data_IF_609298588817
#
_entry.id   IF_609298588817
#
_cell.length_a   1.000
_cell.length_b   1.000
_cell.length_c   1.000
_cell.angle_alpha   90.00
_cell.angle_beta   90.00
_cell.angle_gamma   90.00
#
_symmetry.space_group_name_H-M   'P 1'
#
loop_
_entity.id
_entity.type
_entity.pdbx_description
1 polymer ?
#
# COMPACT_ATOMS: atom_id res chain seq x y z
N UNK A 1 2.38 -12.11 -1.39
CA UNK A 1 3.94 -11.99 -0.70
C UNK A 1 4.00 -12.18 1.00
N UNK A 2 5.39 -12.32 1.13
CA UNK A 2 5.31 -12.48 2.89
C UNK A 2 4.78 -11.45 3.23
N UNK A 3 4.50 -10.46 2.91
CA UNK A 3 4.15 -9.37 3.82
C UNK A 3 2.62 -8.61 3.26
N UNK A 4 1.78 -9.94 2.54
CA UNK A 4 0.25 -9.93 2.75
C UNK A 4 -0.08 -10.31 1.08
N UNK A 5 -1.42 -9.71 0.77
CA UNK A 5 -1.93 -10.12 0.04
C UNK A 5 -1.98 -8.74 -1.22
N UNK A 6 -1.78 -9.31 -2.40
CA UNK A 6 -2.36 -7.87 -3.58
C UNK A 6 -3.70 -7.91 -4.07
N UNK A 7 -4.34 -6.70 -4.61
CA UNK A 7 -5.38 -6.83 -4.72
C UNK A 7 -5.67 -6.10 -6.52
N UNK A 8 -6.12 -6.32 -7.43
CA UNK A 8 -6.43 -5.75 -8.50
C UNK A 8 -7.72 -4.92 -8.13
N UNK A 9 -7.70 -3.41 -8.60
CA UNK A 9 -8.97 -2.62 -8.25
C UNK A 9 -9.01 -1.70 -9.59
N UNK A 10 -10.46 -0.68 -8.98
CA UNK A 10 -10.43 -0.15 -9.57
C UNK A 10 -10.85 1.35 -9.24
N UNK A 11 -10.67 2.35 -9.35
CA UNK A 11 -11.20 3.39 -8.55
C UNK A 11 -12.18 3.80 -9.31
N UNK A 12 -13.18 4.21 -8.35
CA UNK A 12 -14.73 4.53 -8.70
C UNK A 12 -14.68 5.88 -9.48
N UNK A 13 -13.92 6.88 -9.00
CA UNK A 13 -14.11 8.11 -9.23
C UNK A 13 -13.36 8.70 -10.98
N UNK A 14 -12.06 7.72 -10.27
CA UNK A 14 -10.99 8.18 -11.76
C UNK A 14 -10.95 6.69 -13.02
N UNK A 15 -11.63 5.97 -12.69
CA UNK A 15 -11.57 4.97 -13.66
C UNK A 15 -10.42 4.19 -13.33
N UNK A 16 -9.08 4.61 -12.47
CA UNK A 16 -7.79 4.04 -12.87
C UNK A 16 -7.85 2.52 -12.35
N UNK A 17 -6.90 1.88 -13.01
CA UNK A 17 -6.33 0.74 -11.89
C UNK A 17 -5.24 0.34 -11.74
N UNK A 18 -5.61 0.25 -9.86
CA UNK A 18 -4.39 -0.09 -9.03
C UNK A 18 -4.26 -0.72 -8.30
N UNK A 19 -3.21 -1.40 -7.61
CA UNK A 19 -3.11 -2.43 -7.10
C UNK A 19 -2.96 -2.16 -5.44
N UNK A 20 -3.94 -2.73 -4.39
CA UNK A 20 -3.88 -2.64 -3.38
C UNK A 20 -3.39 -3.66 -2.58
N UNK A 21 -2.17 -3.63 -1.89
CA UNK A 21 -1.03 -4.26 -1.21
C UNK A 21 -1.87 -4.06 0.41
N UNK A 22 -2.83 -5.15 0.55
CA UNK A 22 -3.05 -5.31 2.16
C UNK A 22 -2.04 -5.68 2.96
N UNK A 23 -1.76 -5.37 3.93
CA UNK A 23 -0.59 -5.58 5.33
C UNK A 23 -0.79 -6.23 6.32
N UNK A 24 -1.11 -7.33 6.50
CA UNK A 24 -1.29 -8.17 8.21
C UNK A 24 -0.43 -6.81 8.90
N UNK A 25 -0.66 -6.52 10.01
CA UNK A 25 -0.73 -6.15 11.30
C UNK A 25 -0.79 -7.34 12.14
N UNK A 26 0.68 -8.22 12.62
CA UNK A 26 0.01 -9.27 13.68
C UNK A 26 -0.69 -8.71 15.09
N UNK A 27 -1.50 -9.37 15.46
CA UNK A 27 -2.17 -8.75 16.32
C UNK A 27 -1.91 -8.55 17.66
N UNK A 28 -0.55 -8.28 18.18
CA UNK A 28 -0.23 -7.96 19.03
C UNK A 28 -0.18 -6.45 19.23
N UNK A 29 -1.01 -5.90 20.04
CA UNK A 29 -1.58 -4.55 20.63
C UNK A 29 -0.34 -2.96 20.32
N UNK A 30 0.89 -3.62 19.76
CA UNK A 30 1.54 -2.33 19.39
C UNK A 30 1.56 -1.58 17.50
N UNK A 31 0.22 -1.72 17.36
CA UNK A 31 -0.10 -1.32 16.12
C UNK A 31 0.64 -1.88 14.95
N UNK A 32 0.74 -0.31 13.41
CA UNK A 32 1.85 -0.36 12.24
C UNK A 32 2.96 -0.21 13.03
N UNK A 33 4.09 -1.18 12.61
CA UNK A 33 5.45 -1.51 12.84
C UNK A 33 6.59 -0.37 12.52
N UNK A 34 7.47 0.36 13.04
CA UNK A 34 7.70 1.80 13.11
C UNK A 34 8.69 1.34 11.78
N UNK A 35 9.22 0.42 11.45
CA UNK A 35 9.82 0.22 10.10
C UNK A 35 9.17 -0.34 8.82
N UNK A 36 7.99 -0.42 9.15
CA UNK A 36 6.87 -0.15 8.04
C UNK A 36 6.11 1.18 7.97
N UNK A 37 6.19 2.04 9.09
CA UNK A 37 5.78 3.14 8.89
C UNK A 37 6.77 4.26 7.84
N UNK A 38 8.36 3.97 8.61
CA UNK A 38 9.80 4.25 7.70
C UNK A 38 9.46 4.18 6.50
N UNK A 39 9.96 2.97 5.93
CA UNK A 39 9.27 2.24 4.71
C UNK A 39 8.20 3.44 3.54
N UNK A 40 6.86 3.47 4.72
CA UNK A 40 5.92 4.13 3.91
C UNK A 40 6.05 5.59 3.46
N UNK A 41 6.71 6.49 4.56
CA UNK A 41 6.62 7.54 4.09
C UNK A 41 7.89 7.63 3.02
N UNK A 42 8.74 7.28 3.29
CA UNK A 42 10.08 7.05 2.43
C UNK A 42 9.25 6.69 0.72
N UNK A 43 8.35 5.95 0.62
CA UNK A 43 7.68 5.44 -1.03
C UNK A 43 6.74 6.91 -0.76
N UNK A 44 6.42 7.35 0.00
CA UNK A 44 5.30 8.10 -0.26
C UNK A 44 6.28 9.84 -1.21
N UNK A 45 7.33 10.03 -0.71
CA UNK A 45 8.07 10.82 -1.42
C UNK A 45 8.41 10.55 -2.42
N UNK A 46 9.04 9.31 -3.06
CA UNK A 46 9.53 8.55 -4.07
C UNK A 46 8.75 9.52 -4.94
N UNK A 47 9.07 9.93 -6.50
CA UNK A 47 8.19 10.07 -7.63
C UNK A 47 9.56 9.76 -8.50
N UNK A 48 9.54 8.90 -9.23
CA UNK A 48 10.34 8.42 -10.42
C UNK A 48 9.56 7.49 -11.34
N UNK A 49 10.01 7.65 -12.76
CA UNK A 49 9.37 6.72 -13.88
C UNK A 49 9.73 5.47 -13.60
N UNK A 50 10.92 5.12 -12.97
CA UNK A 50 11.44 3.81 -12.69
C UNK A 50 11.28 2.85 -10.76
N UNK A 51 9.98 3.55 -10.49
CA UNK A 51 9.78 3.43 -8.90
C UNK A 51 8.13 3.03 -8.98
N UNK A 52 8.06 2.22 -8.69
CA UNK A 52 6.24 1.79 -8.39
C UNK A 52 5.81 3.02 -7.72
N UNK A 53 5.13 3.84 -7.93
CA UNK A 53 4.11 5.08 -7.31
C UNK A 53 3.33 4.13 -5.76
N UNK A 54 3.58 4.75 -4.94
CA UNK A 54 2.42 4.61 -3.73
C UNK A 54 1.51 6.02 -3.79
N UNK A 55 0.42 5.99 -4.25
CA UNK A 55 -1.43 6.98 -4.95
C UNK A 55 -1.30 7.02 -3.39
N UNK A 56 -2.07 5.96 -2.57
CA UNK A 56 -2.07 6.40 -0.97
C UNK A 56 -2.59 5.52 0.10
N UNK A 57 -2.44 5.61 1.62
CA UNK A 57 -2.63 4.52 2.25
C UNK A 57 -3.73 5.10 2.70
N UNK A 58 -4.36 3.90 3.40
CA UNK A 58 -5.79 3.43 4.28
C UNK A 58 -5.75 2.33 4.99
N UNK A 59 -6.08 3.17 5.90
CA UNK A 59 -5.85 2.95 7.65
C UNK A 59 -7.17 2.64 7.96
N UNK A 60 -7.94 1.18 8.79
CA UNK A 60 -8.79 1.08 9.14
C UNK A 60 -8.51 -0.15 10.14
N UNK A 61 -8.92 -0.43 11.20
CA UNK A 61 -8.77 -0.60 12.45
C UNK A 61 -7.18 -1.51 12.86
N UNK A 62 -7.12 -3.02 12.19
CA UNK A 62 -6.00 -3.51 12.08
C UNK A 62 -5.46 -3.94 10.63
N UNK A 63 -6.05 -3.04 9.71
CA UNK A 63 -5.43 -3.07 8.41
C UNK A 63 -4.99 -1.95 7.70
N UNK A 64 -4.08 -1.99 7.28
CA UNK A 64 -3.02 -1.39 6.48
C UNK A 64 -3.09 -1.79 4.80
N UNK A 65 -4.05 -0.59 4.28
CA UNK A 65 -3.67 -0.78 2.83
C UNK A 65 -3.18 -0.06 1.90
N UNK A 66 -1.86 -0.34 1.22
CA UNK A 66 -1.28 0.67 0.33
C UNK A 66 -1.51 0.28 -1.03
N UNK A 67 -2.08 1.81 -1.54
CA UNK A 67 -2.31 2.05 -3.11
C UNK A 67 -1.53 2.65 -3.71
N UNK A 68 -1.12 1.20 -4.99
CA UNK A 68 -0.29 1.24 -5.72
C UNK A 68 -0.61 2.22 -7.03
N UNK A 69 0.71 2.06 -7.93
CA UNK A 69 -0.21 2.32 -9.39
C UNK A 69 0.03 0.71 -9.89
N UNK A 70 -0.93 0.45 -10.51
CA UNK A 70 -0.77 -1.09 -11.72
C UNK A 70 0.09 -0.98 -12.35
N UNK A 71 0.84 -2.03 -12.13
CA UNK A 71 2.05 -2.30 -13.44
C UNK A 71 1.41 -3.33 -14.72
N UNK A 72 1.00 -3.44 -15.57
CA UNK A 72 0.73 -4.57 -16.55
C UNK A 72 1.72 -5.05 -16.88
N UNK A 73 1.76 -6.50 -16.81
CA UNK A 73 2.97 -7.27 -16.90
C UNK A 73 3.40 -7.55 -18.59
#
# INVERSE_FOLDING_TARGET
GTYGTVFKAKNRETHEIVALKRVRLDDDDEGVPSSALREICLLKELKHKNIVRLHDVLHSDKKLTLVFEFCDQ
#
